data_IF_415310540536
#
_entry.id   IF_415310540536
#
_cell.length_a   1.000
_cell.length_b   1.000
_cell.length_c   1.000
_cell.angle_alpha   90.00
_cell.angle_beta   90.00
_cell.angle_gamma   90.00
#
_symmetry.space_group_name_H-M   'P 1'
#
loop_
_entity.id
_entity.type
_entity.pdbx_description
1 polymer ?
#
# COMPACT_ATOMS: atom_id res chain seq x y z
N UNK A 1 24.65 0.30 -15.95
CA UNK A 1 25.35 0.12 -14.64
C UNK A 1 27.38 0.64 -14.93
N UNK A 2 27.86 0.97 -14.06
CA UNK A 2 29.07 1.68 -13.72
C UNK A 2 29.67 0.27 -13.36
N UNK A 3 31.18 -0.26 -13.72
CA UNK A 3 31.57 -0.98 -13.55
C UNK A 3 32.12 -1.10 -11.65
N UNK A 4 32.25 -0.05 -11.26
CA UNK A 4 32.79 0.51 -9.77
C UNK A 4 30.97 0.21 -9.20
N UNK A 5 30.35 0.28 -9.45
CA UNK A 5 29.49 -0.04 -8.63
C UNK A 5 28.97 -1.22 -8.66
N UNK A 6 29.27 -2.20 -9.73
CA UNK A 6 29.04 -3.72 -9.82
C UNK A 6 30.00 -4.63 -8.85
N UNK A 7 31.07 -4.00 -8.82
CA UNK A 7 32.00 -4.52 -8.27
C UNK A 7 31.61 -4.24 -6.78
N UNK A 8 31.29 -3.42 -6.17
CA UNK A 8 31.33 -2.87 -4.40
C UNK A 8 29.57 -3.79 -4.63
N UNK A 9 28.75 -3.96 -5.19
CA UNK A 9 27.59 -5.40 -4.96
C UNK A 9 27.98 -6.10 -4.80
N UNK A 10 28.54 -6.69 -5.83
CA UNK A 10 29.94 -8.16 -5.74
C UNK A 10 30.33 -8.27 -4.62
N UNK A 11 31.23 -7.55 -3.92
CA UNK A 11 31.96 -7.49 -2.35
C UNK A 11 31.32 -7.69 -1.49
N UNK A 12 29.92 -6.89 -1.51
CA UNK A 12 28.84 -6.50 -0.34
C UNK A 12 28.04 -8.01 -0.84
N UNK A 13 27.87 -8.65 -1.39
CA UNK A 13 27.07 -9.56 -1.35
C UNK A 13 27.81 -10.99 -0.68
N UNK A 14 29.18 -11.09 -0.88
CA UNK A 14 30.03 -12.28 -0.34
C UNK A 14 30.09 -11.89 1.15
N UNK A 15 29.75 -11.00 1.95
CA UNK A 15 30.13 -10.69 2.83
C UNK A 15 31.48 -10.40 3.41
N UNK A 16 32.21 -9.91 2.76
CA UNK A 16 34.07 -9.87 3.01
C UNK A 16 34.25 -8.71 3.92
N UNK A 17 32.86 -8.04 4.63
CA UNK A 17 33.50 -6.97 5.26
C UNK A 17 32.23 -6.53 6.57
N UNK A 18 32.79 -7.43 7.52
CA UNK A 18 32.13 -7.45 8.55
C UNK A 18 31.26 -5.74 9.36
N UNK A 19 30.59 -5.42 8.52
CA UNK A 19 29.38 -3.98 8.37
C UNK A 19 28.08 -4.45 7.36
N UNK A 20 28.29 -5.81 7.31
CA UNK A 20 27.20 -6.61 5.36
C UNK A 20 26.24 -5.81 5.53
N UNK A 21 25.05 -5.29 6.24
CA UNK A 21 24.03 -5.07 6.31
C UNK A 21 24.41 -3.53 5.52
N UNK A 22 24.14 -2.38 6.33
CA UNK A 22 24.76 -1.09 5.90
C UNK A 22 25.12 -0.57 4.39
N UNK A 23 26.13 -1.84 4.25
CA UNK A 23 26.90 -1.69 2.87
C UNK A 23 26.32 -2.17 2.05
N UNK A 24 25.64 -3.63 2.33
CA UNK A 24 24.95 -3.63 0.98
C UNK A 24 23.53 -3.14 0.88
N UNK A 25 23.02 -2.49 1.48
CA UNK A 25 22.09 -1.88 1.86
C UNK A 25 22.56 -0.15 0.82
N UNK A 26 23.34 0.43 1.25
CA UNK A 26 23.81 1.43 -0.03
C UNK A 26 24.18 0.61 -1.37
N UNK A 27 25.05 0.07 -1.69
CA UNK A 27 24.94 -0.13 -2.36
C UNK A 27 24.06 -0.78 -3.66
N UNK A 28 22.95 -1.71 -2.82
CA UNK A 28 21.29 -1.69 -3.69
C UNK A 28 20.64 -0.71 -4.21
N UNK A 29 20.68 0.61 -3.10
CA UNK A 29 19.95 1.69 -3.17
C UNK A 29 21.01 2.43 -4.43
N UNK A 30 21.97 2.21 -4.89
CA UNK A 30 22.85 3.14 -5.95
C UNK A 30 22.52 2.24 -6.76
N UNK A 31 22.65 0.97 -6.89
CA UNK A 31 21.93 -0.20 -8.13
C UNK A 31 20.77 0.08 -8.70
N UNK A 32 19.88 0.27 -7.66
CA UNK A 32 18.44 0.37 -8.26
C UNK A 32 18.45 1.38 -9.18
N UNK A 33 18.62 2.43 -9.82
CA UNK A 33 18.72 3.16 -10.60
C UNK A 33 19.38 2.73 -12.28
N UNK A 34 19.95 1.74 -11.89
CA UNK A 34 20.09 0.88 -13.05
C UNK A 34 19.65 -0.55 -13.45
N UNK A 35 18.58 -0.51 -12.75
CA UNK A 35 17.86 -1.86 -12.42
C UNK A 35 16.96 -1.96 -13.71
N UNK A 36 16.26 -0.90 -13.45
CA UNK A 36 15.50 -0.27 -15.11
C UNK A 36 15.37 0.68 -15.15
N UNK A 37 16.03 0.88 -16.79
CA UNK A 37 15.69 2.28 -17.34
C UNK A 37 14.51 2.69 -18.05
N UNK A 38 13.40 1.73 -17.79
CA UNK A 38 12.29 2.22 -18.24
C UNK A 38 11.20 2.14 -17.22
N UNK A 39 11.01 2.11 -15.85
CA UNK A 39 10.66 1.94 -14.66
C UNK A 39 10.57 3.31 -13.88
N UNK A 40 9.84 4.29 -13.73
CA UNK A 40 9.42 4.96 -13.01
C UNK A 40 10.05 4.67 -11.71
N UNK A 41 10.91 5.53 -10.66
CA UNK A 41 12.11 4.78 -9.54
C UNK A 41 10.59 4.66 -8.23
N UNK A 42 10.21 3.63 -7.96
CA UNK A 42 9.57 3.64 -6.54
C UNK A 42 10.10 4.07 -5.60
N UNK A 43 9.92 5.22 -5.33
CA UNK A 43 10.57 6.41 -4.34
C UNK A 43 9.66 5.79 -2.98
N UNK A 44 10.78 6.23 -1.67
CA UNK A 44 9.66 5.60 -0.38
C UNK A 44 8.66 6.66 -0.07
N UNK A 45 7.92 7.80 -1.04
CA UNK A 45 6.37 7.95 -1.76
C UNK A 45 5.74 6.99 -1.74
N UNK A 46 6.09 5.83 -2.51
CA UNK A 46 5.58 4.81 -2.96
C UNK A 46 5.11 3.59 -1.71
N UNK A 47 5.14 4.16 -0.45
CA UNK A 47 4.66 3.45 0.62
C UNK A 47 3.03 3.71 0.87
N UNK A 48 2.09 3.05 0.68
CA UNK A 48 0.70 3.16 1.25
C UNK A 48 1.49 4.06 2.95
N UNK A 49 0.48 5.16 2.85
CA UNK A 49 -0.61 5.73 1.99
C UNK A 49 -0.17 7.10 1.38
N UNK A 50 -0.33 7.12 0.32
CA UNK A 50 -0.37 8.23 -0.87
C UNK A 50 -1.44 8.54 -1.53
N UNK A 51 -2.39 9.61 -1.13
CA UNK A 51 -3.88 9.23 -1.84
C UNK A 51 -3.53 9.98 -3.42
N UNK A 52 -3.11 10.94 -3.43
CA UNK A 52 -2.66 10.82 -4.90
C UNK A 52 -2.36 9.77 -5.85
N UNK A 53 -1.67 8.87 -5.41
CA UNK A 53 -1.99 7.29 -6.49
C UNK A 53 -3.62 7.13 -6.32
N UNK A 54 -3.82 6.88 -5.50
CA UNK A 54 -5.58 6.56 -5.38
C UNK A 54 -6.73 7.80 -6.55
N UNK A 55 -5.86 8.75 -6.33
CA UNK A 55 -6.75 9.72 -7.12
C UNK A 55 -6.54 9.50 -8.94
N UNK A 56 -5.16 9.58 -8.99
CA UNK A 56 -4.51 9.21 -10.04
C UNK A 56 -5.23 7.63 -11.05
N UNK A 57 -5.41 6.90 -10.33
CA UNK A 57 -5.92 5.81 -10.87
C UNK A 57 -7.34 5.51 -10.92
N UNK A 58 -7.82 6.34 -10.12
CA UNK A 58 -9.22 6.72 -10.40
C UNK A 58 -9.63 7.76 -12.00
N UNK A 59 -8.65 8.47 -11.44
CA UNK A 59 -8.91 9.71 -12.89
C UNK A 59 -8.02 8.96 -14.32
N UNK A 60 -7.62 7.95 -14.17
CA UNK A 60 -7.04 7.22 -15.82
C UNK A 60 -8.36 5.94 -15.81
N UNK A 61 -9.23 5.13 -14.75
CA UNK A 61 -9.78 4.59 -14.57
C UNK A 61 -11.26 5.46 -15.32
N UNK A 62 -11.41 6.75 -15.32
CA UNK A 62 -12.26 7.40 -15.82
C UNK A 62 -13.40 7.05 -14.66
N UNK A 63 -13.27 6.98 -13.29
CA UNK A 63 -14.33 6.91 -12.08
C UNK A 63 -15.00 8.35 -11.96
N UNK A 64 -16.30 8.02 -12.37
CA UNK A 64 -17.15 9.60 -11.81
C UNK A 64 -16.74 9.87 -10.39
N UNK A 65 -17.13 11.31 -10.29
CA UNK A 65 -16.50 11.57 -8.70
C UNK A 65 -17.66 11.29 -7.62
N UNK A 66 -18.95 10.83 -8.48
CA UNK A 66 -20.15 10.62 -7.79
C UNK A 66 -20.34 8.70 -7.42
N UNK A 67 -19.50 8.18 -8.58
CA UNK A 67 -19.20 6.86 -7.74
C UNK A 67 -19.06 6.56 -6.47
N UNK A 68 -19.98 5.48 -5.60
CA UNK A 68 -19.00 5.29 -4.35
C UNK A 68 -18.39 3.56 -4.45
N UNK A 69 -17.02 4.55 -3.80
CA UNK A 69 -16.07 3.24 -3.77
C UNK A 69 -16.25 2.53 -2.32
N UNK A 70 -15.60 1.32 -2.61
CA UNK A 70 -15.47 0.09 -1.70
C UNK A 70 -14.15 -0.38 -1.77
N UNK A 71 -13.54 -0.19 -0.47
CA UNK A 71 -12.28 -0.43 -0.28
C UNK A 71 -12.35 -1.35 0.87
N UNK A 72 -10.99 -2.63 0.40
CA UNK A 72 -11.18 -3.54 0.82
C UNK A 72 -10.00 -4.05 1.31
N UNK A 73 -9.30 -3.84 2.61
CA UNK A 73 -7.79 -4.50 2.93
C UNK A 73 -7.85 -5.23 4.51
N UNK A 74 -7.14 -5.68 4.89
CA UNK A 74 -6.87 -6.59 5.86
C UNK A 74 -6.00 -5.92 6.94
N UNK A 75 -5.80 -4.71 6.98
CA UNK A 75 -5.50 -3.45 7.62
C UNK A 75 -5.95 -2.42 7.76
N UNK A 76 -6.21 -1.64 8.81
CA UNK A 76 -7.09 -0.24 9.33
C UNK A 76 -5.72 0.99 8.42
N UNK A 77 -4.34 0.68 7.76
CA UNK A 77 -4.36 1.72 7.02
C UNK A 77 -4.59 1.14 5.64
N UNK A 78 -4.76 0.49 5.11
CA UNK A 78 -5.26 0.03 3.91
C UNK A 78 -7.01 0.29 3.42
N UNK A 79 -7.70 1.01 4.61
CA UNK A 79 -9.02 1.64 4.53
C UNK A 79 -8.64 3.26 4.76
N UNK A 80 -7.58 3.58 5.51
CA UNK A 80 -6.97 4.88 6.05
C UNK A 80 -6.29 5.59 4.94
N UNK A 81 -5.72 4.88 3.41
CA UNK A 81 -5.27 5.52 2.50
C UNK A 81 -6.62 6.57 1.55
N UNK A 82 -7.57 6.00 2.05
CA UNK A 82 -8.81 7.53 1.14
C UNK A 82 -9.26 7.94 2.08
N UNK A 83 -8.63 8.62 3.18
CA UNK A 83 -9.48 9.33 3.82
C UNK A 83 -9.35 11.05 2.92
N UNK A 84 -7.87 10.99 2.87
CA UNK A 84 -7.91 12.42 2.04
C UNK A 84 -8.49 12.61 0.91
N UNK A 85 -8.92 11.34 0.60
CA UNK A 85 -10.34 11.39 -0.80
C UNK A 85 -11.58 11.72 -0.02
N UNK A 86 -12.27 10.74 0.86
CA UNK A 86 -13.19 11.47 1.59
C UNK A 86 -13.10 13.04 2.28
N UNK A 87 -12.45 12.92 1.87
CA UNK A 87 -12.08 14.68 2.90
C UNK A 87 -12.76 15.67 1.70
N UNK A 88 -12.25 14.94 -0.08
CA UNK A 88 -12.94 15.71 -0.84
C UNK A 88 -14.50 15.31 -1.24
N UNK A 89 -15.34 15.33 -0.40
CA UNK A 89 -16.56 14.50 -0.63
C UNK A 89 -17.11 13.46 -1.27
N UNK A 90 -15.91 12.45 -1.91
CA UNK A 90 -16.39 11.24 -2.35
C UNK A 90 -17.08 10.35 -1.49
N UNK A 91 -17.87 9.59 -1.52
CA UNK A 91 -18.72 8.24 -1.34
C UNK A 91 -17.82 7.58 -0.51
N UNK A 92 -17.16 6.97 0.08
CA UNK A 92 -16.36 6.07 -0.01
C UNK A 92 -16.34 5.24 1.68
N UNK A 93 -16.65 3.87 1.34
CA UNK A 93 -17.20 2.89 2.17
C UNK A 93 -15.99 2.22 2.67
N UNK A 94 -15.48 1.58 3.98
CA UNK A 94 -14.62 0.80 3.78
C UNK A 94 -14.59 -0.92 4.48
N UNK A 95 -13.89 -1.70 4.01
CA UNK A 95 -14.22 -3.33 4.70
C UNK A 95 -13.23 -4.13 5.23
N UNK A 96 -12.71 -3.91 6.31
CA UNK A 96 -11.62 -4.48 7.06
C UNK A 96 -12.02 -6.44 6.98
N UNK A 97 -10.82 -7.10 6.57
CA UNK A 97 -11.09 -8.28 6.45
C UNK A 97 -10.02 -8.85 7.53
N UNK A 98 -10.50 -9.06 9.08
CA UNK A 98 -9.19 -9.17 9.94
C UNK A 98 -10.25 -10.12 10.68
N UNK A 99 -10.16 -11.93 10.65
CA UNK A 99 -10.45 -12.44 11.44
C UNK A 99 -10.75 -12.68 13.08
N UNK A 100 -9.58 -12.21 13.48
CA UNK A 100 -9.09 -12.21 15.03
C UNK A 100 -9.74 -10.54 15.27
N UNK A 101 -10.14 -9.87 14.51
CA UNK A 101 -10.28 -8.27 14.91
C UNK A 101 -11.75 -8.47 16.12
N UNK A 102 -11.79 -7.35 16.86
CA UNK A 102 -12.59 -7.67 18.67
C UNK A 102 -14.17 -7.32 17.74
N UNK A 103 -13.60 -6.24 16.45
CA UNK A 103 -15.25 -5.93 15.91
C UNK A 103 -15.78 -6.57 14.52
N UNK A 104 -15.13 -7.54 14.68
CA UNK A 104 -16.19 -9.01 13.37
C UNK A 104 -17.52 -8.56 13.64
N UNK A 105 -18.16 -8.03 12.57
CA UNK A 105 -19.55 -8.02 12.07
C UNK A 105 -19.90 -6.89 13.07
N UNK A 106 -18.98 -5.78 12.86
CA UNK A 106 -19.29 -4.19 13.54
C UNK A 106 -18.75 -3.40 12.23
N UNK A 107 -19.87 -2.39 12.88
CA UNK A 107 -18.82 -1.31 11.60
C UNK A 107 -18.13 -0.10 12.78
N UNK A 108 -17.35 0.46 12.34
CA UNK A 108 -16.12 1.08 12.55
C UNK A 108 -16.01 2.21 12.33
N UNK A 109 -15.69 3.45 12.40
CA UNK A 109 -14.90 4.04 11.70
C UNK A 109 -13.28 4.28 11.45
N UNK A 110 -13.06 4.45 10.27
CA UNK A 110 -11.47 4.63 10.15
C UNK A 110 -10.97 5.69 9.72
N UNK A 111 -10.88 7.01 10.54
CA UNK A 111 -10.47 7.82 9.70
C UNK A 111 -11.59 8.94 8.87
N UNK A 112 -12.99 8.55 9.93
CA UNK A 112 -13.64 9.29 9.32
C UNK A 112 -14.56 8.57 8.09
N UNK A 113 -13.74 7.15 7.70
CA UNK A 113 -14.69 6.11 6.89
C UNK A 113 -15.31 5.03 7.28
N UNK A 114 -16.91 5.33 6.88
CA UNK A 114 -17.49 3.91 8.22
C UNK A 114 -17.03 2.77 7.13
N UNK A 115 -16.77 2.06 8.17
CA UNK A 115 -15.99 0.35 8.23
C UNK A 115 -16.48 -0.83 8.18
N UNK A 116 -17.25 -1.09 7.53
CA UNK A 116 -17.61 -2.93 7.82
C UNK A 116 -16.42 -3.53 8.35
N UNK A 117 -16.31 -4.63 9.53
CA UNK A 117 -15.37 -5.73 9.77
C UNK A 117 -15.84 -7.29 9.52
N UNK A 118 -15.14 -7.79 8.78
CA UNK A 118 -15.84 -9.01 8.49
C UNK A 118 -14.52 -10.02 8.86
N UNK A 119 -14.69 -11.21 9.10
CA UNK A 119 -13.83 -12.27 9.26
C UNK A 119 -13.28 -13.45 8.44
N UNK A 120 -14.44 -13.07 7.03
CA UNK A 120 -13.67 -13.46 5.72
C UNK A 120 -14.22 -12.88 4.82
N UNK A 121 -14.04 -12.95 3.18
CA UNK A 121 -14.39 -12.29 2.18
C UNK A 121 -15.96 -13.06 1.82
N UNK A 122 -16.04 -14.37 2.28
CA UNK A 122 -17.25 -15.29 1.98
C UNK A 122 -18.43 -14.72 2.80
N UNK A 123 -18.42 -13.80 3.61
CA UNK A 123 -19.30 -13.25 4.76
C UNK A 123 -19.62 -12.07 4.18
N UNK A 124 -18.95 -11.50 2.73
CA UNK A 124 -19.55 -10.29 1.85
C UNK A 124 -21.40 -10.46 1.57
N UNK A 125 -21.35 -11.95 1.25
CA UNK A 125 -23.24 -11.65 0.89
C UNK A 125 -23.74 -12.53 2.07
N UNK A 126 -23.49 -12.62 3.41
CA UNK A 126 -24.26 -13.46 4.28
C UNK A 126 -24.64 -12.45 4.96
N UNK A 127 -26.33 -12.08 4.73
CA UNK A 127 -27.16 -11.32 5.58
C UNK A 127 -26.95 -11.55 7.00
N UNK A 128 -26.48 -12.53 7.19
CA UNK A 128 -26.69 -13.18 8.53
C UNK A 128 -25.33 -13.66 9.28
N UNK A 129 -23.95 -12.99 8.65
CA UNK A 129 -23.18 -12.71 9.40
C UNK A 129 -22.93 -12.26 10.53
N UNK A 130 -22.19 -13.26 11.95
CA UNK A 130 -22.59 -12.28 13.09
C UNK A 130 -21.92 -10.68 13.00
#
# INVERSE_FOLDING_TARGET
>A
MPKTLQDELTSALRGDDDKDDDALRVALKDASAYAHPNTTMVTQTDRKPNATRLLDSLQRLSVPPEAPIVLYGDQSRDISQAAELAETGRHIEGVLIDPDHPDVGRQIDIKGIPTRVIGSLNDLNDPNAP
#
